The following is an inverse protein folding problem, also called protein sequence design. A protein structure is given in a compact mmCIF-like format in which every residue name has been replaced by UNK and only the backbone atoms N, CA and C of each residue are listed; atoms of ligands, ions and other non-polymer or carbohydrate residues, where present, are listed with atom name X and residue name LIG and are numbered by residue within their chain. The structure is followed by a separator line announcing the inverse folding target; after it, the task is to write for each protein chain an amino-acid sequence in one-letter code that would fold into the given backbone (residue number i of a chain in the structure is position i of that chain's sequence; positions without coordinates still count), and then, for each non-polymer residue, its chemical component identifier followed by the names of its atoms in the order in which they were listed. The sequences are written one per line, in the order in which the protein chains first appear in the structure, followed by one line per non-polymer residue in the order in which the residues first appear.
data_IF_463483091180
#
_entry.id   IF_463483091180
#
_cell.length_a   1.000
_cell.length_b   1.000
_cell.length_c   1.000
_cell.angle_alpha   90.00
_cell.angle_beta   90.00
_cell.angle_gamma   90.00
#
_symmetry.space_group_name_H-M   'P 1'
#
loop_
_entity.id
_entity.type
_entity.pdbx_description
1 polymer ?
#
# COMPACT_ATOMS: atom_id res chain seq x y z
N UNK A 1 2.73 -13.10 4.40
CA UNK A 1 1.39 -13.10 4.63
C UNK A 1 1.23 -11.31 5.35
N UNK A 2 0.55 -10.49 4.72
CA UNK A 2 0.89 -8.83 5.22
C UNK A 2 -1.17 -9.31 6.24
N UNK A 3 -0.37 -8.22 7.65
CA UNK A 3 -1.09 -8.46 8.88
C UNK A 3 -1.57 -6.72 9.39
N UNK A 4 -2.73 -6.61 9.89
CA UNK A 4 -2.54 -5.49 10.60
C UNK A 4 -2.68 -4.16 9.07
N UNK A 5 -3.15 -4.66 8.23
CA UNK A 5 -3.55 -3.37 6.69
C UNK A 5 -4.24 -2.43 7.03
N UNK A 6 -3.66 -1.14 7.10
CA UNK A 6 -4.44 0.04 7.11
C UNK A 6 -4.35 1.03 5.98
N UNK A 7 -5.63 0.86 5.25
CA UNK A 7 -5.60 2.40 4.39
C UNK A 7 -6.23 3.88 5.05
N UNK A 8 -4.97 4.97 4.72
CA UNK A 8 -5.55 6.43 4.79
C UNK A 8 -5.46 7.07 4.08
N UNK A 9 -6.63 8.44 3.46
CA UNK A 9 -6.63 9.04 2.56
C UNK A 9 -5.28 9.91 2.96
N UNK A 10 -4.67 9.95 1.59
CA UNK A 10 -3.45 10.84 1.66
C UNK A 10 -3.48 12.69 1.59
N UNK A 11 -4.79 12.46 1.43
CA UNK A 11 -5.58 14.11 1.45
C UNK A 11 -6.77 14.54 1.56
N UNK A 12 -7.23 15.11 3.19
CA UNK A 12 -8.42 15.38 2.70
C UNK A 12 -8.90 16.79 2.16
N UNK A 13 -8.10 17.41 1.00
CA UNK A 13 -8.62 18.42 -0.10
C UNK A 13 -8.89 17.75 -1.44
N UNK A 14 -9.31 16.39 -1.57
CA UNK A 14 -9.83 15.77 -2.68
C UNK A 14 -9.18 16.43 -4.34
N UNK A 15 -8.12 16.62 -4.14
CA UNK A 15 -7.34 17.52 -4.72
C UNK A 15 -6.32 16.36 -5.87
N UNK A 16 -5.61 15.97 -5.01
CA UNK A 16 -4.31 14.70 -5.02
C UNK A 16 -4.75 13.34 -4.50
N UNK A 17 -5.33 12.14 -5.25
CA UNK A 17 -5.84 11.36 -5.31
C UNK A 17 -4.59 10.36 -4.48
N UNK A 18 -4.55 9.62 -3.46
CA UNK A 18 -3.56 8.86 -3.38
C UNK A 18 -3.53 8.41 -1.92
N UNK A 19 -3.15 7.20 -1.11
CA UNK A 19 -3.63 6.52 -0.19
C UNK A 19 -2.09 6.40 0.35
N UNK A 20 -2.05 6.79 2.28
CA UNK A 20 -1.24 5.67 2.78
C UNK A 20 -1.35 4.49 3.52
N UNK A 21 -0.71 3.61 2.60
CA UNK A 21 -0.68 2.47 3.23
C UNK A 21 0.15 2.15 4.32
N UNK A 22 -0.33 1.23 5.37
CA UNK A 22 0.15 0.74 6.59
C UNK A 22 0.17 -0.25 7.06
N UNK A 23 1.21 -1.37 7.10
CA UNK A 23 0.83 -2.80 7.44
C UNK A 23 2.27 -3.76 8.00
N UNK A 24 1.90 -4.92 8.48
CA UNK A 24 3.00 -5.25 9.23
C UNK A 24 3.95 -6.55 7.89
N UNK A 25 4.46 -6.25 7.62
CA UNK A 25 4.82 -7.77 7.13
C UNK A 25 6.20 -7.92 6.91
N UNK A 26 6.26 -9.31 7.63
CA UNK A 26 7.69 -10.37 8.32
C UNK A 26 7.92 -9.67 9.47
N UNK A 27 7.12 -9.16 10.21
CA UNK A 27 7.48 -8.36 11.49
C UNK A 27 7.82 -7.21 11.51
N UNK A 28 7.99 -6.86 10.29
CA UNK A 28 8.75 -4.94 10.41
C UNK A 28 7.36 -4.10 9.87
N UNK A 29 7.25 -3.33 10.26
CA UNK A 29 6.16 -2.00 10.32
C UNK A 29 6.61 -1.29 8.16
N UNK A 30 5.17 -1.67 7.69
CA UNK A 30 5.62 -1.11 6.45
C UNK A 30 4.93 -0.01 5.85
N UNK A 31 5.30 1.41 5.37
CA UNK A 31 4.47 2.50 4.98
C UNK A 31 5.23 2.70 3.77
N UNK A 32 3.90 2.56 3.03
CA UNK A 32 3.89 2.66 1.49
C UNK A 32 2.44 4.05 1.38
N UNK A 33 2.84 4.42 -0.33
CA UNK A 33 1.93 5.20 -0.48
C UNK A 33 1.26 4.59 -1.97
N UNK A 34 0.17 4.50 -1.75
CA UNK A 34 -0.62 4.01 -3.27
C UNK A 34 -1.63 5.25 -4.04
N UNK A 35 -0.96 5.11 -5.08
CA UNK A 35 -1.56 6.11 -6.08
C UNK A 35 -2.46 5.29 -6.88
N UNK A 36 -3.41 6.43 -7.34
CA UNK A 36 -4.41 6.14 -8.14
C UNK A 36 -4.70 5.79 -9.50
N UNK A 37 -3.08 5.94 -9.78
CA UNK A 37 -2.77 5.09 -10.94
C UNK A 37 -2.32 3.69 -11.08
N UNK A 38 -2.50 2.63 -9.33
CA UNK A 38 -2.23 1.85 -8.71
C UNK A 38 -0.64 1.56 -8.85
N UNK A 39 0.26 2.34 -9.05
CA UNK A 39 1.91 2.47 -8.60
C UNK A 39 2.04 2.68 -6.74
N UNK A 40 2.85 1.78 -6.30
CA UNK A 40 3.28 1.96 -4.77
C UNK A 40 4.18 2.45 -4.66
N UNK A 41 4.43 3.65 -4.68
CA UNK A 41 5.15 4.51 -3.64
C UNK A 41 5.81 3.98 -2.09
N UNK A 42 7.16 3.26 -2.53
CA UNK A 42 7.96 2.69 -1.33
C UNK A 42 8.45 3.78 -0.70
N UNK A 43 8.72 3.33 0.60
CA UNK A 43 10.35 4.25 1.50
C UNK A 43 11.55 4.18 0.89
N UNK A 44 12.11 4.72 0.82
CA UNK A 44 13.74 4.12 0.37
C UNK A 44 14.39 4.00 1.67
N UNK A 45 14.15 3.74 2.83
CA UNK A 45 13.94 3.15 3.50
C UNK A 45 13.66 1.30 3.95
N UNK A 46 12.98 1.22 2.88
CA UNK A 46 12.15 -0.34 2.84
C UNK A 46 13.26 -1.21 1.63
N UNK A 47 14.03 -2.04 2.46
CA UNK A 47 15.15 -2.93 1.73
C UNK A 47 13.93 -4.09 1.34
N UNK A 48 12.64 -3.55 0.33
CA UNK A 48 12.03 -4.90 -0.35
C UNK A 48 13.08 -5.40 -1.55
N UNK A 49 13.12 -6.59 -1.68
CA UNK A 49 13.75 -7.67 -2.85
C UNK A 49 12.41 -7.03 -3.56
N UNK A 50 12.59 -7.03 -5.31
CA UNK A 50 11.80 -7.38 -6.51
C UNK A 50 10.41 -8.29 -6.36
N UNK A 51 10.53 -9.35 -5.95
CA UNK A 51 9.96 -10.36 -6.02
C UNK A 51 9.09 -9.92 -4.42
N UNK A 52 9.72 -9.78 -3.20
CA UNK A 52 8.37 -8.90 -2.14
C UNK A 52 7.80 -7.87 -2.18
N UNK A 53 8.34 -7.11 -3.22
CA UNK A 53 7.66 -5.83 -3.97
C UNK A 53 6.05 -6.25 -4.71
N UNK A 54 6.90 -7.12 -5.93
CA UNK A 54 5.84 -7.85 -6.36
C UNK A 54 4.53 -8.28 -5.68
N UNK A 55 4.74 -9.49 -4.93
CA UNK A 55 3.87 -9.68 -4.14
C UNK A 55 2.98 -9.30 -3.26
N UNK A 56 3.72 -8.40 -2.69
CA UNK A 56 3.16 -7.25 -1.78
C UNK A 56 2.28 -6.47 -2.47
N UNK A 57 2.54 -5.85 -3.72
CA UNK A 57 1.66 -5.06 -4.70
C UNK A 57 0.33 -5.87 -5.24
N UNK A 58 0.35 -7.53 -5.21
CA UNK A 58 -0.76 -7.87 -5.82
C UNK A 58 -1.43 -8.35 -4.59
N UNK A 59 -0.99 -8.25 -3.58
CA UNK A 59 -1.89 -8.56 -2.62
C UNK A 59 -2.57 -7.08 -1.82
N UNK A 60 -1.91 -5.96 -1.89
CA UNK A 60 -2.57 -4.73 -2.11
C UNK A 60 -3.18 -4.45 -3.37
N UNK A 61 -3.15 -4.86 -4.84
CA UNK A 61 -4.54 -4.84 -5.54
C UNK A 61 -5.20 -5.74 -4.76
N UNK A 62 -5.39 -6.92 -4.96
CA UNK A 62 -6.32 -7.66 -4.37
C UNK A 62 -7.21 -6.84 -2.95
N UNK A 63 -6.46 -6.58 -2.40
CA UNK A 63 -7.37 -6.22 -0.80
C UNK A 63 -8.18 -4.44 -1.31
N UNK A 64 -7.44 -3.61 -2.71
CA UNK A 64 -8.29 -2.20 -3.26
C UNK A 64 -9.43 -2.72 -3.79
N UNK A 65 -9.14 -3.66 -4.54
CA UNK A 65 -10.13 -4.73 -5.39
C UNK A 65 -11.75 -4.47 -3.88
N UNK A 66 -11.60 -5.08 -2.91
CA UNK A 66 -12.64 -5.23 -2.21
C UNK A 66 -12.99 -4.21 -1.38
N UNK A 67 -12.26 -2.89 -1.40
CA UNK A 67 -12.09 -2.18 -1.02
C UNK A 67 -12.85 -0.51 -1.73
N UNK A 68 -12.81 -0.29 -2.83
CA UNK A 68 -13.01 0.39 -3.63
C UNK A 68 -14.60 0.01 -4.37
N UNK A 69 -15.10 -1.54 -4.61
CA UNK A 69 -15.96 -1.93 -5.10
C UNK A 69 -17.49 -2.20 -4.12
N UNK A 70 -17.63 -1.38 -3.16
CA UNK A 70 -18.42 -1.22 -2.05
C UNK A 70 -19.26 0.06 -1.78
#
# INVERSE_FOLDING_TARGET
MISHFQLKPLYQNNQLPGWHLSFYYKGHSVKAVYHKNGTIEWPESQAFSEEERQAVEAQIHELMLFHVYD
#
